data_IF_285242708877
#
_entry.id   IF_285242708877
#
_cell.length_a   1.000
_cell.length_b   1.000
_cell.length_c   1.000
_cell.angle_alpha   90.00
_cell.angle_beta   90.00
_cell.angle_gamma   90.00
#
_symmetry.space_group_name_H-M   'P 1'
#
loop_
_entity.id
_entity.type
_entity.pdbx_description
1 polymer ?
#
# COMPACT_ATOMS: atom_id res chain seq x y z
N UNK A 1 4.41 3.08 -7.12
CA UNK A 1 5.46 4.63 -7.57
C UNK A 1 6.67 3.74 -7.19
N UNK A 2 7.88 3.98 -7.73
CA UNK A 2 9.43 3.87 -7.14
C UNK A 2 9.14 4.82 -6.13
N UNK A 3 10.26 4.50 -5.10
CA UNK A 3 10.38 6.37 -4.49
C UNK A 3 11.02 7.41 -4.97
N UNK A 4 11.99 6.82 -6.42
CA UNK A 4 12.53 7.89 -6.84
C UNK A 4 11.25 8.60 -7.53
N UNK A 5 10.81 8.15 -8.57
CA UNK A 5 9.11 8.92 -8.61
C UNK A 5 8.96 9.77 -7.69
N UNK A 6 8.70 9.10 -6.31
CA UNK A 6 7.74 9.95 -5.40
C UNK A 6 8.22 11.23 -5.30
N UNK A 7 9.71 11.44 -5.14
CA UNK A 7 10.49 12.26 -4.74
C UNK A 7 10.80 12.99 -5.82
N UNK A 8 11.07 13.17 -6.93
CA UNK A 8 10.87 13.97 -8.07
C UNK A 8 9.55 14.43 -8.01
N UNK A 9 8.30 14.05 -7.65
CA UNK A 9 6.95 14.21 -7.97
C UNK A 9 6.90 15.40 -7.00
N UNK A 10 7.41 14.99 -5.42
CA UNK A 10 7.36 16.41 -4.22
C UNK A 10 8.44 17.32 -5.08
N UNK A 11 9.84 17.37 -5.39
CA UNK A 11 9.91 18.35 -5.84
C UNK A 11 9.57 19.24 -7.24
N UNK A 12 8.99 18.28 -7.99
CA UNK A 12 8.01 19.38 -9.06
C UNK A 12 7.14 19.90 -8.47
N UNK A 13 6.29 19.55 -7.71
CA UNK A 13 5.66 20.26 -6.40
C UNK A 13 5.81 21.71 -6.15
N UNK A 14 6.82 21.64 -5.56
CA UNK A 14 7.90 22.68 -5.07
C UNK A 14 8.16 23.55 -5.91
N UNK A 15 8.80 23.06 -7.36
CA UNK A 15 9.02 24.41 -8.38
C UNK A 15 7.81 24.96 -8.85
N UNK A 16 6.56 23.76 -9.03
CA UNK A 16 5.53 24.57 -9.33
C UNK A 16 4.66 24.97 -8.43
N UNK A 17 5.17 26.04 -7.60
CA UNK A 17 4.89 27.11 -6.63
C UNK A 17 3.33 26.38 -5.60
N UNK A 18 3.95 25.13 -5.71
CA UNK A 18 2.92 24.39 -4.81
C UNK A 18 1.56 24.08 -5.54
N UNK A 19 1.60 24.23 -6.85
CA UNK A 19 0.14 23.58 -6.90
C UNK A 19 -0.28 22.01 -7.26
N UNK A 20 -0.59 21.57 -6.27
CA UNK A 20 -1.08 19.98 -6.18
C UNK A 20 -1.96 19.54 -7.08
N UNK A 21 -2.68 20.48 -7.97
CA UNK A 21 -3.46 19.51 -9.23
C UNK A 21 -2.67 19.59 -10.51
N UNK A 22 -2.22 20.85 -10.83
CA UNK A 22 -1.50 21.11 -12.06
C UNK A 22 -0.47 19.94 -11.86
N UNK A 23 0.51 19.75 -10.54
CA UNK A 23 1.39 18.67 -10.93
C UNK A 23 0.72 16.91 -10.60
N UNK A 24 -0.16 16.98 -10.57
CA UNK A 24 -0.75 15.53 -10.32
C UNK A 24 -1.42 15.30 -11.19
N UNK A 25 -2.66 16.04 -12.44
CA UNK A 25 -2.11 16.50 -13.83
C UNK A 25 -1.41 15.98 -14.64
N UNK A 26 -0.33 17.03 -14.47
CA UNK A 26 1.31 16.67 -15.35
C UNK A 26 1.90 15.14 -15.39
N UNK A 27 1.65 14.61 -13.94
CA UNK A 27 2.40 13.37 -14.06
C UNK A 27 1.17 11.95 -13.78
N UNK A 28 -0.16 12.64 -14.13
CA UNK A 28 -0.99 11.71 -14.28
C UNK A 28 -1.25 10.79 -12.99
N UNK A 29 -1.02 11.41 -12.10
CA UNK A 29 -1.42 10.86 -10.47
C UNK A 29 -2.55 11.29 -9.67
N UNK A 30 -3.38 10.38 -9.29
CA UNK A 30 -4.53 11.02 -8.42
C UNK A 30 -4.32 12.32 -7.62
N UNK A 31 -5.00 13.29 -7.62
CA UNK A 31 -4.51 14.50 -6.51
C UNK A 31 -4.54 13.98 -5.05
N UNK A 32 -5.41 13.14 -4.50
CA UNK A 32 -5.00 12.17 -3.14
C UNK A 32 -3.61 11.81 -3.06
N UNK A 33 -3.09 11.20 -3.90
CA UNK A 33 -1.66 10.13 -3.72
C UNK A 33 -0.79 11.30 -4.10
N UNK A 34 -0.54 12.20 -4.65
CA UNK A 34 -0.02 13.74 -4.63
C UNK A 34 0.05 14.45 -3.52
N UNK A 35 -1.00 14.61 -2.80
CA UNK A 35 -1.48 15.31 -1.48
C UNK A 35 -0.89 14.58 -0.10
N UNK A 36 -0.84 13.21 -0.30
CA UNK A 36 -0.34 12.51 0.54
C UNK A 36 1.31 12.27 0.19
N UNK A 37 1.97 12.19 -0.77
CA UNK A 37 3.57 12.63 -1.20
C UNK A 37 4.06 13.49 -0.41
N UNK A 38 3.04 14.77 -1.12
CA UNK A 38 3.73 15.98 -0.18
C UNK A 38 3.58 16.40 1.22
N UNK A 39 2.45 15.65 1.74
CA UNK A 39 1.98 15.58 2.81
C UNK A 39 3.68 14.61 3.99
N UNK A 40 4.15 13.80 3.29
CA UNK A 40 5.02 12.71 3.54
C UNK A 40 6.69 13.54 4.42
N UNK A 41 6.72 14.33 2.93
CA UNK A 41 7.72 15.57 2.68
C UNK A 41 8.78 14.54 1.95
N UNK A 42 9.95 15.12 1.24
CA UNK A 42 11.08 14.58 1.02
C UNK A 42 11.70 13.61 1.91
N UNK A 43 12.10 14.30 3.26
CA UNK A 43 12.71 13.89 4.36
C UNK A 43 11.66 12.59 4.37
N UNK A 44 10.53 12.52 4.90
CA UNK A 44 9.97 11.21 4.60
C UNK A 44 9.45 9.80 4.11
N UNK A 45 9.95 10.78 3.05
CA UNK A 45 10.12 9.67 1.81
C UNK A 45 11.57 9.60 1.68
N UNK A 46 12.60 10.46 1.96
CA UNK A 46 14.23 9.60 1.84
C UNK A 46 14.46 8.82 3.00
N UNK A 47 13.68 8.95 4.09
CA UNK A 47 13.73 7.80 5.63
C UNK A 47 13.22 6.30 4.94
N UNK A 48 12.39 6.26 3.58
CA UNK A 48 11.46 4.86 3.42
C UNK A 48 12.55 4.16 2.47
N UNK A 49 13.65 4.89 2.14
CA UNK A 49 15.01 4.57 1.60
C UNK A 49 15.80 3.57 2.77
N UNK A 50 16.17 4.23 4.30
CA UNK A 50 16.74 3.71 4.75
C UNK A 50 16.11 2.72 5.71
N UNK A 51 14.55 2.92 5.96
CA UNK A 51 13.55 1.77 6.44
C UNK A 51 13.16 0.90 5.63
N UNK A 52 13.92 -0.70 4.96
CA UNK A 52 12.99 -1.57 4.87
C UNK A 52 12.26 -2.30 5.36
N UNK A 53 11.76 -2.06 6.67
CA UNK A 53 11.06 -2.51 7.00
C UNK A 53 9.92 -1.95 6.80
N UNK A 54 9.48 -0.89 6.22
CA UNK A 54 7.95 -0.46 6.07
C UNK A 54 7.50 -1.45 4.80
N UNK A 55 7.98 -1.49 3.60
CA UNK A 55 7.34 -2.70 2.51
C UNK A 55 7.15 -3.92 2.90
N UNK A 56 8.37 -4.43 4.05
CA UNK A 56 8.28 -6.09 4.70
C UNK A 56 7.03 -5.77 5.46
N UNK A 57 7.12 -5.44 6.53
CA UNK A 57 5.83 -5.15 7.25
C UNK A 57 4.75 -4.82 6.71
N UNK A 58 4.67 -3.86 6.11
CA UNK A 58 3.03 -4.09 4.95
C UNK A 58 2.75 -5.57 4.43
N UNK A 59 4.04 -6.35 3.20
CA UNK A 59 3.42 -7.65 3.28
C UNK A 59 3.53 -8.40 3.76
N UNK A 60 3.88 -8.37 4.95
CA UNK A 60 3.79 -9.33 6.47
C UNK A 60 2.55 -9.53 6.75
N UNK A 61 2.18 -7.95 7.04
CA UNK A 61 0.81 -8.09 7.62
C UNK A 61 -0.43 -8.28 6.89
N UNK A 62 -0.30 -8.06 5.31
CA UNK A 62 -0.81 -8.38 4.16
C UNK A 62 -0.86 -10.20 4.27
N UNK A 63 0.01 -10.36 4.43
CA UNK A 63 -0.14 -11.80 3.75
C UNK A 63 -0.57 -12.64 5.13
N UNK A 64 -0.23 -12.45 6.59
CA UNK A 64 -0.68 -12.91 8.60
C UNK A 64 -2.04 -12.53 7.73
N UNK A 65 -2.71 -11.39 7.03
CA UNK A 65 -4.38 -11.42 6.81
C UNK A 65 -4.59 -12.46 5.91
N UNK A 66 -4.05 -12.93 4.99
CA UNK A 66 -4.58 -13.87 3.86
C UNK A 66 -4.60 -15.21 4.67
N UNK A 67 -3.51 -15.09 5.28
CA UNK A 67 -3.27 -16.59 5.99
C UNK A 67 -4.16 -17.05 6.79
N UNK A 68 -5.02 -16.01 8.22
CA UNK A 68 -6.00 -15.91 8.60
C UNK A 68 -7.32 -16.52 7.88
N UNK A 69 -7.44 -15.48 6.36
CA UNK A 69 -8.83 -15.93 5.82
C UNK A 69 -9.00 -17.37 5.07
N UNK A 70 -8.09 -17.77 4.79
CA UNK A 70 -7.68 -18.89 4.17
C UNK A 70 -7.61 -20.08 5.25
N UNK A 71 -7.03 -20.17 6.43
CA UNK A 71 -6.90 -20.92 7.37
C UNK A 71 -8.77 -21.08 7.88
N UNK A 72 -9.56 -19.85 8.02
CA UNK A 72 -11.29 -20.01 8.58
C UNK A 72 -11.92 -20.29 7.32
N UNK A 73 -11.76 -20.22 6.16
CA UNK A 73 -12.19 -21.25 4.75
C UNK A 73 -12.13 -22.11 4.92
N UNK A 74 -10.78 -22.90 5.29
CA UNK A 74 -10.65 -24.10 5.28
C UNK A 74 -10.87 -25.02 6.46
N UNK A 75 -11.39 -24.23 7.46
CA UNK A 75 -11.95 -24.97 9.18
C UNK A 75 -13.27 -24.87 8.73
N UNK A 76 -13.87 -23.85 7.80
CA UNK A 76 -15.26 -24.18 7.16
C UNK A 76 -15.70 -25.21 6.86
N UNK A 77 -14.42 -25.11 5.39
CA UNK A 77 -14.64 -26.39 4.56
C UNK A 77 -14.49 -27.46 5.11
N UNK A 78 -14.04 -28.37 6.31
CA UNK A 78 -13.75 -29.20 7.06
C UNK A 78 -14.64 -29.64 7.34
N UNK A 79 -15.58 -28.69 8.38
CA UNK A 79 -16.45 -28.56 9.45
C UNK A 79 -17.66 -29.10 8.33
N UNK A 80 -17.76 -28.35 7.19
CA UNK A 80 -19.25 -28.93 6.17
C UNK A 80 -18.77 -30.35 5.64
N UNK A 81 -17.49 -31.26 5.30
CA UNK A 81 -16.90 -31.96 5.06
C UNK A 81 -17.28 -33.17 5.97
N UNK A 82 -16.93 -32.82 7.50
CA UNK A 82 -17.45 -33.72 8.38
C UNK A 82 -19.16 -34.22 8.77
N UNK A 83 -19.62 -33.05 8.53
CA UNK A 83 -21.17 -32.66 8.55
C UNK A 83 -22.02 -33.24 7.65
N UNK A 84 -21.43 -33.55 6.20
CA UNK A 84 -21.42 -34.23 4.64
C UNK A 84 -21.38 -35.47 5.20
N UNK A 85 -20.07 -36.03 5.68
CA UNK A 85 -19.81 -37.68 5.63
C UNK A 85 -20.78 -38.10 7.11
N UNK A 86 -20.86 -37.35 7.72
CA UNK A 86 -21.87 -38.18 8.95
C UNK A 86 -23.51 -38.25 8.39
N UNK A 87 -23.77 -37.66 7.50
CA UNK A 87 -24.86 -37.51 6.93
C UNK A 87 -25.55 -38.65 5.61
N UNK A 88 -24.34 -39.31 5.33
CA UNK A 88 -24.02 -40.41 4.29
C UNK A 88 -23.94 -41.90 5.08
#
# INVERSE_FOLDING_TARGET
YSLAFKIQAVERYLVNEKNLKATATELDVHPATMKHWVQKGIDGLREQLVSPESSRDIEIKRLKKELGRLTEENEILKKAARMFAAQS
#
